data_IF_034179422315
#
_entry.id   IF_034179422315
#
_cell.length_a   1.000
_cell.length_b   1.000
_cell.length_c   1.000
_cell.angle_alpha   90.00
_cell.angle_beta   90.00
_cell.angle_gamma   90.00
#
_symmetry.space_group_name_H-M   'P 1'
#
loop_
_entity.id
_entity.type
_entity.pdbx_description
1 polymer ?
#
# COMPACT_ATOMS: atom_id res chain seq x y z
N UNK A 1 -25.52 -27.75 55.80
CA UNK A 1 -26.05 -28.87 54.26
C UNK A 1 -25.37 -29.16 53.56
N UNK A 2 -24.16 -29.89 53.51
CA UNK A 2 -23.97 -31.47 53.16
C UNK A 2 -25.07 -31.73 51.85
N UNK A 3 -23.62 -31.82 50.57
CA UNK A 3 -23.03 -32.94 50.74
C UNK A 3 -22.42 -32.68 49.17
N UNK A 4 -20.90 -33.12 48.97
CA UNK A 4 -20.09 -34.49 48.86
C UNK A 4 -20.99 -35.05 47.48
N UNK A 5 -20.37 -35.41 46.51
CA UNK A 5 -18.64 -36.13 46.58
C UNK A 5 -18.27 -36.58 44.88
N UNK A 6 -17.28 -36.65 44.58
CA UNK A 6 -16.14 -37.52 44.27
C UNK A 6 -15.68 -38.12 42.32
N UNK A 7 -14.93 -37.64 41.87
CA UNK A 7 -13.74 -39.19 41.62
C UNK A 7 -14.18 -40.45 41.14
N UNK A 8 -14.20 -40.70 39.71
CA UNK A 8 -13.14 -42.04 39.84
C UNK A 8 -12.72 -41.81 38.22
N UNK A 9 -11.09 -41.67 38.41
CA UNK A 9 -10.41 -42.04 37.89
C UNK A 9 -10.28 -43.88 36.93
N UNK A 10 -10.08 -44.39 35.87
CA UNK A 10 -8.79 -45.33 35.93
C UNK A 10 -7.98 -45.47 34.40
N UNK A 11 -6.92 -45.24 34.18
CA UNK A 11 -5.98 -45.95 34.32
C UNK A 11 -5.78 -47.46 33.16
N UNK A 12 -4.82 -48.09 32.33
CA UNK A 12 -4.24 -49.01 31.88
C UNK A 12 -4.86 -49.60 30.71
N UNK A 13 -3.88 -50.09 29.63
CA UNK A 13 -3.42 -50.83 29.66
C UNK A 13 -2.37 -51.00 28.12
N UNK A 14 -1.07 -51.26 28.51
CA UNK A 14 -0.21 -51.82 27.03
C UNK A 14 -0.65 -52.97 26.67
N UNK A 15 -0.54 -53.61 24.80
CA UNK A 15 -0.30 -54.88 24.58
C UNK A 15 1.34 -54.44 23.40
N UNK A 16 1.95 -55.03 24.16
CA UNK A 16 3.35 -55.24 23.15
C UNK A 16 3.12 -56.92 22.54
N UNK A 17 2.97 -56.46 21.26
CA UNK A 17 3.24 -57.88 20.36
C UNK A 17 4.84 -57.91 19.79
N UNK A 18 5.67 -58.38 19.61
CA UNK A 18 6.91 -58.63 18.82
C UNK A 18 6.64 -59.82 17.96
N UNK A 19 6.61 -59.66 16.48
CA UNK A 19 7.08 -60.57 15.59
C UNK A 19 7.95 -60.92 14.94
N UNK A 20 9.17 -61.35 14.80
CA UNK A 20 10.59 -61.43 14.05
C UNK A 20 9.48 -62.56 12.93
N UNK A 21 10.30 -62.07 11.55
CA UNK A 21 10.81 -62.84 10.68
C UNK A 21 11.33 -62.20 9.35
N UNK A 22 12.76 -62.45 9.21
CA UNK A 22 13.45 -63.16 7.95
C UNK A 22 13.03 -62.33 6.85
N UNK A 23 14.41 -61.42 6.35
CA UNK A 23 15.25 -61.76 5.52
C UNK A 23 14.89 -62.01 3.96
N UNK A 24 14.81 -60.57 3.00
CA UNK A 24 15.28 -60.77 1.73
C UNK A 24 16.28 -60.02 1.07
N UNK A 25 17.56 -59.70 0.91
CA UNK A 25 18.53 -58.92 0.15
C UNK A 25 17.90 -58.24 -0.72
N UNK A 26 17.16 -57.30 -1.16
CA UNK A 26 16.65 -56.74 -2.28
C UNK A 26 17.85 -55.43 -2.63
N UNK A 27 18.94 -55.41 -3.18
CA UNK A 27 20.08 -54.16 -3.66
C UNK A 27 19.24 -53.43 -4.14
N UNK A 28 18.35 -52.40 -4.39
CA UNK A 28 17.85 -51.15 -5.19
C UNK A 28 18.91 -50.32 -5.35
N UNK A 29 19.46 -49.84 -5.95
CA UNK A 29 20.52 -49.07 -6.60
C UNK A 29 19.81 -47.51 -6.80
N UNK A 30 20.06 -46.70 -5.52
CA UNK A 30 19.22 -45.29 -5.25
C UNK A 30 20.20 -44.97 -6.65
N UNK A 31 19.31 -44.47 -7.41
CA UNK A 31 19.60 -43.21 -8.65
C UNK A 31 19.06 -41.84 -7.98
N UNK A 32 19.75 -41.09 -7.25
CA UNK A 32 19.92 -39.93 -6.92
C UNK A 32 18.95 -38.98 -7.80
N UNK A 33 18.10 -39.04 -7.97
CA UNK A 33 17.11 -37.67 -8.57
C UNK A 33 17.85 -36.07 -7.98
N UNK A 34 18.52 -35.68 -8.98
CA UNK A 34 19.13 -34.45 -8.84
C UNK A 34 17.30 -33.58 -8.85
N UNK A 35 16.41 -33.39 -7.66
CA UNK A 35 15.63 -32.22 -7.92
C UNK A 35 16.34 -31.02 -7.96
N UNK A 36 16.11 -30.65 -9.31
CA UNK A 36 16.40 -28.87 -10.10
C UNK A 36 15.28 -28.14 -9.63
N UNK A 37 15.83 -27.42 -8.17
CA UNK A 37 15.34 -26.13 -8.03
C UNK A 37 15.13 -25.36 -8.61
N UNK A 38 14.18 -25.22 -9.44
CA UNK A 38 14.17 -23.76 -10.22
C UNK A 38 13.78 -23.07 -9.16
N UNK A 39 15.09 -22.29 -9.00
CA UNK A 39 15.08 -20.81 -8.56
C UNK A 39 13.73 -20.18 -9.46
N UNK A 40 12.33 -20.22 -8.56
CA UNK A 40 11.40 -18.84 -9.38
C UNK A 40 12.15 -17.73 -8.81
N UNK A 41 12.88 -17.01 -9.70
CA UNK A 41 13.38 -15.67 -9.79
C UNK A 41 11.73 -14.87 -9.52
N UNK A 42 11.57 -14.27 -8.63
CA UNK A 42 10.15 -13.02 -8.66
C UNK A 42 10.30 -12.13 -9.70
N UNK A 43 9.33 -12.12 -10.41
CA UNK A 43 9.90 -11.03 -11.94
C UNK A 43 10.76 -9.84 -10.84
N UNK A 44 11.46 -9.57 -11.55
CA UNK A 44 12.19 -8.06 -11.39
C UNK A 44 11.37 -7.07 -11.31
N UNK A 45 11.17 -6.05 -10.34
CA UNK A 45 10.28 -4.93 -10.06
C UNK A 45 10.43 -4.37 -11.42
N UNK A 46 9.34 -4.31 -12.33
CA UNK A 46 9.42 -3.43 -13.90
C UNK A 46 10.27 -1.98 -14.01
N UNK A 47 10.93 -1.38 -14.67
CA UNK A 47 11.83 -0.81 -14.96
C UNK A 47 10.88 0.35 -14.52
N UNK A 48 10.12 0.62 -14.96
CA UNK A 48 8.55 1.77 -15.28
C UNK A 48 7.72 1.44 -14.58
N UNK A 49 7.10 2.44 -14.54
CA UNK A 49 5.61 2.49 -14.22
C UNK A 49 4.70 1.73 -15.40
N UNK A 50 3.50 1.21 -15.27
CA UNK A 50 2.57 0.80 -15.66
C UNK A 50 1.77 1.51 -16.20
N UNK A 51 1.12 1.81 -17.37
CA UNK A 51 0.28 2.98 -17.80
C UNK A 51 -0.57 3.42 -16.83
N UNK A 52 -1.27 2.90 -16.03
CA UNK A 52 -2.09 2.80 -15.13
C UNK A 52 -1.43 3.69 -13.71
N UNK A 53 -0.74 3.27 -13.37
CA UNK A 53 0.42 3.68 -11.92
C UNK A 53 0.87 5.08 -12.95
N UNK A 54 1.41 5.72 -13.86
CA UNK A 54 1.46 6.58 -13.89
C UNK A 54 0.15 7.30 -13.95
N UNK A 55 -1.15 7.25 -14.63
CA UNK A 55 -1.98 8.15 -13.77
C UNK A 55 -1.80 8.69 -12.45
N UNK A 56 -1.81 7.79 -11.65
CA UNK A 56 -1.96 8.22 -10.25
C UNK A 56 -1.43 9.14 -9.74
N UNK A 57 0.05 9.52 -10.05
CA UNK A 57 0.45 11.06 -9.36
C UNK A 57 -0.02 11.84 -9.65
N UNK A 58 -0.55 12.37 -10.96
CA UNK A 58 -1.00 13.49 -11.77
C UNK A 58 -2.49 13.66 -11.53
N UNK A 59 -2.94 12.36 -10.91
CA UNK A 59 -4.82 12.91 -10.55
C UNK A 59 -4.64 13.02 -9.07
N UNK A 60 -3.57 12.81 -8.30
CA UNK A 60 -2.96 13.13 -6.93
C UNK A 60 -2.13 15.04 -7.01
N UNK A 61 -1.75 15.37 -7.95
CA UNK A 61 -1.13 16.42 -8.37
C UNK A 61 -2.23 17.48 -8.55
N UNK A 62 -2.85 17.26 -9.20
CA UNK A 62 -4.28 18.01 -9.73
C UNK A 62 -5.69 18.12 -8.73
N UNK A 63 -5.69 16.96 -8.15
CA UNK A 63 -6.70 17.54 -6.81
C UNK A 63 -5.85 18.45 -5.86
N UNK A 64 -4.38 18.32 -5.27
CA UNK A 64 -4.07 18.86 -4.37
C UNK A 64 -3.53 20.67 -5.06
N UNK A 65 -3.58 20.84 -5.76
CA UNK A 65 -3.94 22.54 -6.53
C UNK A 65 -5.49 22.56 -7.15
N UNK A 66 -6.22 22.07 -6.24
CA UNK A 66 -7.59 21.80 -6.66
C UNK A 66 -7.37 22.51 -8.46
N UNK A 67 -6.86 22.00 -9.62
CA UNK A 67 -7.38 21.88 -10.79
C UNK A 67 -7.94 21.03 -11.62
N UNK A 68 -9.31 21.58 -11.41
CA UNK A 68 -10.11 20.54 -11.75
C UNK A 68 -10.77 20.31 -12.98
N UNK A 69 -9.93 20.80 -14.38
CA UNK A 69 -9.87 20.12 -15.73
C UNK A 69 -8.94 19.53 -15.54
N UNK A 70 -7.49 19.85 -15.36
CA UNK A 70 -6.63 18.68 -15.51
C UNK A 70 -6.84 17.15 -15.13
N UNK A 71 -7.97 17.39 -13.46
CA UNK A 71 -8.36 16.46 -12.64
C UNK A 71 -9.27 15.45 -13.55
N UNK A 72 -10.08 16.18 -14.14
CA UNK A 72 -10.84 15.78 -14.99
C UNK A 72 -10.65 14.86 -16.11
N UNK A 73 -9.23 15.54 -16.74
CA UNK A 73 -8.28 15.01 -17.72
C UNK A 73 -7.58 13.34 -17.43
N UNK A 74 -7.07 13.65 -16.05
CA UNK A 74 -6.11 12.68 -15.70
C UNK A 74 -7.05 11.72 -14.85
N UNK A 75 -8.08 11.69 -14.66
CA UNK A 75 -8.85 10.80 -13.73
C UNK A 75 -9.70 9.87 -15.45
N UNK A 76 -9.88 10.61 -16.51
CA UNK A 76 -10.50 9.51 -17.84
C UNK A 76 -8.53 9.01 -18.26
N UNK A 77 -7.89 9.31 -18.17
CA UNK A 77 -6.65 8.74 -18.74
C UNK A 77 -6.32 7.79 -17.39
N UNK A 78 -6.37 7.50 -16.39
CA UNK A 78 -6.78 6.39 -15.83
C UNK A 78 -7.24 5.50 -15.65
N UNK A 79 -8.89 5.88 -15.79
CA UNK A 79 -9.81 4.89 -15.88
C UNK A 79 -9.01 4.01 -17.41
N UNK A 80 -9.55 5.10 -18.85
CA UNK A 80 -8.64 4.19 -20.30
C UNK A 80 -7.44 3.37 -19.30
N UNK A 81 -6.18 3.39 -18.61
CA UNK A 81 -5.51 2.68 -18.00
C UNK A 81 -5.61 1.61 -17.42
N UNK A 82 -6.50 1.51 -17.57
CA UNK A 82 -7.49 0.16 -16.50
C UNK A 82 -7.53 0.53 -15.06
N UNK A 83 -7.37 1.43 -14.53
CA UNK A 83 -7.66 1.73 -13.29
C UNK A 83 -9.00 1.29 -13.35
N UNK A 84 -9.30 1.10 -11.82
CA UNK A 84 -10.75 0.97 -11.32
C UNK A 84 -11.95 1.92 -10.80
N UNK A 85 -13.08 2.13 -10.97
CA UNK A 85 -13.61 3.41 -10.16
C UNK A 85 -13.52 3.17 -8.35
N UNK A 86 -13.23 2.21 -7.98
CA UNK A 86 -13.19 1.53 -6.58
C UNK A 86 -11.43 1.88 -6.51
N UNK A 87 -10.73 1.82 -7.38
CA UNK A 87 -9.12 2.35 -7.18
C UNK A 87 -9.06 3.68 -7.15
N UNK A 88 -9.75 4.33 -8.39
CA UNK A 88 -9.65 6.09 -8.62
C UNK A 88 -10.77 6.61 -7.31
N UNK A 89 -11.38 6.28 -6.78
CA UNK A 89 -12.02 6.78 -5.57
C UNK A 89 -11.38 6.59 -4.45
N UNK A 90 -10.33 5.37 -4.13
CA UNK A 90 -9.63 4.65 -2.93
C UNK A 90 -8.81 5.51 -2.72
N UNK A 91 -8.20 6.10 -3.85
CA UNK A 91 -6.41 7.37 -4.14
C UNK A 91 -7.52 8.54 -3.71
N UNK A 92 -8.40 9.03 -4.02
CA UNK A 92 -8.51 10.76 -4.08
C UNK A 92 -9.76 10.47 -2.08
N UNK A 93 -9.77 9.45 -1.64
CA UNK A 93 -10.39 9.14 -0.18
C UNK A 93 -9.18 9.22 0.69
N UNK A 94 -7.54 8.74 0.40
CA UNK A 94 -7.13 8.40 0.90
C UNK A 94 -6.14 10.10 1.02
N UNK A 95 -6.01 10.69 0.33
CA UNK A 95 -5.70 11.92 -0.01
C UNK A 95 -6.19 13.12 1.15
N UNK A 96 -7.37 13.10 1.74
CA UNK A 96 -8.09 13.73 2.27
C UNK A 96 -7.18 14.30 3.43
N UNK A 97 -6.58 12.70 3.91
CA UNK A 97 -5.39 13.27 4.75
C UNK A 97 -4.16 13.58 4.79
N UNK A 98 -3.81 14.33 3.98
CA UNK A 98 -2.46 14.95 2.77
C UNK A 98 -3.34 16.90 2.51
N UNK A 99 -4.11 16.46 2.05
CA UNK A 99 -4.47 17.93 1.53
C UNK A 99 -5.48 18.42 1.79
N UNK A 100 -6.64 17.67 2.78
CA UNK A 100 -7.82 17.85 3.32
C UNK A 100 -9.21 17.64 2.95
N UNK A 101 -10.24 17.39 3.56
CA UNK A 101 -11.54 17.08 2.79
C UNK A 101 -12.12 18.19 2.07
N UNK A 102 -11.57 19.35 2.13
CA UNK A 102 -12.45 19.67 0.88
C UNK A 102 -11.98 19.80 -0.39
N UNK A 103 -10.67 19.55 -0.73
CA UNK A 103 -10.14 19.05 -1.99
C UNK A 103 -10.13 17.45 -2.41
N UNK A 104 -10.61 16.22 -1.56
CA UNK A 104 -10.86 15.33 -1.70
C UNK A 104 -12.23 15.23 -2.23
N UNK A 105 -13.21 15.97 -1.10
CA UNK A 105 -14.72 16.24 -1.77
C UNK A 105 -14.97 16.57 -2.97
N UNK A 106 -14.17 17.52 -3.10
CA UNK A 106 -14.17 18.16 -4.83
C UNK A 106 -13.50 16.91 -6.11
N UNK A 107 -13.07 16.69 -5.71
CA UNK A 107 -12.22 15.63 -6.55
C UNK A 107 -12.83 14.13 -6.86
N UNK A 108 -13.83 14.03 -5.75
CA UNK A 108 -14.60 12.74 -5.45
C UNK A 108 -15.71 13.21 -6.50
N UNK A 109 -16.39 14.35 -6.18
CA UNK A 109 -17.65 14.71 -6.99
C UNK A 109 -17.06 14.81 -8.36
N UNK A 110 -15.95 15.36 -9.05
CA UNK A 110 -15.27 15.03 -10.27
C UNK A 110 -15.28 13.73 -10.88
N UNK A 111 -14.97 12.85 -9.97
CA UNK A 111 -14.95 11.47 -10.56
C UNK A 111 -16.23 11.11 -10.54
N UNK A 112 -17.01 11.13 -9.81
CA UNK A 112 -18.43 10.77 -9.86
C UNK A 112 -18.74 11.35 -11.44
N UNK A 113 -18.80 12.55 -11.54
CA UNK A 113 -19.38 13.07 -12.82
C UNK A 113 -18.24 12.73 -13.88
N UNK A 114 -17.13 12.41 -14.07
CA UNK A 114 -16.19 11.76 -14.86
C UNK A 114 -16.95 9.82 -15.34
N UNK A 115 -17.49 9.70 -14.09
CA UNK A 115 -18.16 8.17 -14.61
C UNK A 115 -19.14 8.20 -15.24
N UNK A 116 -20.70 8.95 -14.68
CA UNK A 116 -21.60 9.19 -15.43
C UNK A 116 -21.33 9.84 -17.07
N UNK A 117 -20.65 10.53 -17.02
CA UNK A 117 -20.70 11.11 -18.90
C UNK A 117 -19.83 9.86 -19.72
N UNK A 118 -18.78 9.28 -19.21
CA UNK A 118 -18.36 8.17 -19.35
C UNK A 118 -19.42 6.89 -19.66
N UNK A 119 -20.24 6.49 -18.57
CA UNK A 119 -21.56 6.02 -18.85
C UNK A 119 -22.17 6.30 -19.81
N UNK A 120 -22.81 7.37 -20.13
CA UNK A 120 -23.84 7.96 -20.86
C UNK A 120 -22.98 7.86 -22.15
N UNK A 121 -22.09 7.74 -22.56
CA UNK A 121 -20.96 7.81 -23.80
C UNK A 121 -21.27 6.35 -23.94
N UNK A 122 -21.77 4.85 -23.09
CA UNK A 122 -21.37 3.45 -23.37
C UNK A 122 -20.28 3.04 -23.02
N UNK A 123 -19.34 4.05 -22.36
CA UNK A 123 -18.15 2.76 -22.11
C UNK A 123 -18.63 2.11 -20.02
N UNK A 124 -17.80 0.85 -20.30
CA UNK A 124 -18.21 0.04 -18.98
C UNK A 124 -17.24 0.81 -18.12
N UNK A 125 -16.54 1.12 -17.18
CA UNK A 125 -15.49 1.49 -16.26
C UNK A 125 -15.43 0.05 -15.64
N UNK A 126 -14.64 -0.18 -15.32
CA UNK A 126 -14.44 -1.64 -14.27
C UNK A 126 -14.54 -1.22 -12.67
N UNK A 127 -15.83 -1.73 -12.13
CA UNK A 127 -15.85 -1.10 -10.68
C UNK A 127 -15.20 -1.25 -9.65
N UNK A 128 -14.26 -1.98 -10.01
CA UNK A 128 -13.39 -2.61 -9.32
C UNK A 128 -14.13 -3.58 -7.73
N UNK A 129 -12.90 -3.64 -7.11
CA UNK A 129 -13.53 -4.36 -5.66
C UNK A 129 -13.50 -3.62 -4.73
N UNK A 130 -14.57 -3.64 -3.59
CA UNK A 130 -14.81 -3.06 -2.47
C UNK A 130 -13.70 -3.69 -1.10
N UNK A 131 -13.34 -3.02 -0.24
CA UNK A 131 -12.35 -3.83 0.81
C UNK A 131 -12.93 -4.73 1.54
N UNK A 132 -11.65 -5.84 1.30
CA UNK A 132 -12.55 -7.11 1.76
C UNK A 132 -12.26 -7.59 3.12
N UNK A 133 -11.51 -6.50 3.81
CA UNK A 133 -11.06 -7.24 5.01
C UNK A 133 -11.33 -5.90 6.14
N UNK A 134 -12.25 -7.00 6.95
CA UNK A 134 -12.65 -5.75 8.60
C UNK A 134 -11.68 -5.01 9.24
N UNK A 135 -11.60 -3.85 9.24
CA UNK A 135 -10.92 -2.99 9.83
C UNK A 135 -11.15 -3.24 11.74
N UNK A 136 -9.77 -3.54 12.14
CA UNK A 136 -10.43 -3.90 12.91
C UNK A 136 -10.50 -2.54 13.98
N UNK A 137 -10.89 -2.28 15.53
CA UNK A 137 -10.93 -1.29 16.03
C UNK A 137 -10.82 -1.21 17.75
N UNK A 138 -10.58 0.29 18.32
CA UNK A 138 -9.89 0.03 19.34
C UNK A 138 -8.54 -0.21 19.39
N UNK A 139 -7.75 -0.75 20.50
CA UNK A 139 -6.26 -1.20 20.92
C UNK A 139 -5.99 -1.95 19.13
N UNK A 140 -6.81 -2.89 18.81
CA UNK A 140 -6.46 -3.70 17.63
C UNK A 140 -6.16 -2.78 16.98
N UNK A 141 -7.11 -1.74 16.35
CA UNK A 141 -6.63 -0.48 15.60
C UNK A 141 -5.43 0.23 15.21
N UNK A 142 -5.16 0.58 17.07
CA UNK A 142 -3.94 1.19 17.04
C UNK A 142 -2.47 0.24 16.79
N UNK A 143 -2.80 -0.96 16.92
CA UNK A 143 -1.57 -1.99 16.95
C UNK A 143 -1.30 -2.26 15.55
N UNK A 144 -2.71 -2.34 14.79
CA UNK A 144 -2.11 -2.22 13.26
C UNK A 144 -1.84 -1.43 12.52
N UNK A 145 -2.18 -0.04 13.09
CA UNK A 145 -1.73 1.17 12.23
C UNK A 145 -0.27 1.64 12.47
N UNK A 146 0.14 0.94 14.00
CA UNK A 146 1.28 1.46 14.04
C UNK A 146 2.64 0.08 13.96
N UNK A 147 2.03 -0.62 13.30
CA UNK A 147 2.68 -2.25 12.68
C UNK A 147 2.77 -1.25 11.10
N UNK A 148 2.07 -0.92 10.14
CA UNK A 148 1.93 -0.27 9.10
C UNK A 148 2.66 1.24 9.03
N UNK A 149 2.79 1.78 10.47
CA UNK A 149 3.64 2.84 10.25
C UNK A 149 4.87 2.55 10.41
N UNK A 150 5.50 1.59 11.33
CA UNK A 150 6.65 1.19 10.95
C UNK A 150 7.16 0.43 9.82
N UNK A 151 6.27 -0.14 9.33
CA UNK A 151 6.54 -1.16 7.81
C UNK A 151 7.49 0.11 7.09
N UNK A 152 6.18 1.45 6.63
CA UNK A 152 6.12 2.12 5.62
C UNK A 152 7.76 3.17 5.88
N UNK A 153 7.70 3.69 6.98
CA UNK A 153 8.80 4.07 7.56
C UNK A 153 10.21 3.72 7.84
N UNK A 154 10.44 2.00 7.90
CA UNK A 154 11.57 1.05 8.02
C UNK A 154 11.66 1.29 10.17
N UNK A 155 11.36 1.87 10.70
CA UNK A 155 11.61 2.03 12.47
C UNK A 155 10.39 2.50 12.62
N UNK A 156 10.38 2.56 14.47
CA UNK A 156 9.01 3.05 15.09
C UNK A 156 9.46 4.83 14.80
N UNK A 157 8.55 5.70 14.19
CA UNK A 157 8.50 6.76 14.12
C UNK A 157 8.41 7.65 15.83
N UNK A 158 9.33 8.31 15.70
CA UNK A 158 9.90 9.19 17.15
C UNK A 158 10.38 10.90 16.57
N UNK A 159 10.36 11.61 17.57
CA UNK A 159 10.82 13.04 17.30
C UNK A 159 9.99 13.94 18.19
N UNK A 160 10.96 14.92 18.27
CA UNK A 160 10.21 15.74 19.12
C UNK A 160 8.89 16.42 18.74
N UNK A 161 8.50 16.31 17.77
CA UNK A 161 6.87 17.05 17.52
C UNK A 161 6.00 15.71 17.86
N UNK A 162 6.00 14.72 17.56
CA UNK A 162 5.51 13.59 18.92
C UNK A 162 5.30 13.40 19.89
N UNK A 163 6.83 14.22 20.80
CA UNK A 163 6.83 14.46 22.24
C UNK A 163 5.93 15.15 22.98
N UNK A 164 5.81 16.69 21.66
CA UNK A 164 5.03 17.73 21.99
C UNK A 164 3.19 17.53 21.44
N UNK A 165 3.31 17.18 20.53
CA UNK A 165 1.67 16.52 20.56
C UNK A 165 1.57 14.67 20.28
N UNK A 166 1.41 14.38 21.24
CA UNK A 166 1.49 12.95 21.11
C UNK A 166 0.10 12.59 20.66
N UNK A 167 -0.78 13.29 20.68
CA UNK A 167 -1.98 12.76 19.70
C UNK A 167 -2.06 12.82 18.44
N UNK A 168 -1.06 14.00 17.44
CA UNK A 168 -0.97 13.72 16.10
C UNK A 168 -0.68 12.63 15.39
N UNK A 169 0.60 11.75 16.75
CA UNK A 169 1.52 10.45 16.36
C UNK A 169 -0.36 9.15 16.28
N UNK A 170 -1.01 9.19 17.14
CA UNK A 170 -2.06 8.57 17.32
C UNK A 170 -3.19 8.52 15.99
N UNK A 171 -3.49 9.95 15.86
CA UNK A 171 -4.10 10.09 15.02
C UNK A 171 -3.49 9.48 13.30
N UNK A 172 -2.11 9.56 13.10
CA UNK A 172 -1.39 9.27 12.54
C UNK A 172 -1.52 7.34 12.35
N UNK A 173 -1.15 7.06 13.29
CA UNK A 173 -1.00 5.49 13.77
C UNK A 173 -2.65 4.94 13.39
N UNK A 174 -3.61 5.36 14.04
CA UNK A 174 -5.02 4.73 14.28
C UNK A 174 -5.65 5.13 12.87
N UNK A 175 -5.86 6.30 12.28
CA UNK A 175 -5.96 6.67 11.52
C UNK A 175 -6.14 6.39 9.77
N UNK A 176 -4.74 7.44 9.60
CA UNK A 176 -4.14 7.05 8.35
C UNK A 176 -3.32 5.38 7.79
N UNK A 177 -2.86 4.97 9.04
CA UNK A 177 -2.14 3.56 8.58
C UNK A 177 -3.16 2.55 9.39
N UNK A 178 -3.75 2.96 10.14
CA UNK A 178 -4.81 1.95 10.95
C UNK A 178 -6.01 2.18 9.70
N UNK A 179 -6.82 3.18 9.96
CA UNK A 179 -8.59 2.74 8.79
C UNK A 179 -8.07 3.19 6.94
N UNK A 180 -7.66 4.01 7.03
CA UNK A 180 -7.57 3.83 5.54
C UNK A 180 -6.38 2.86 4.96
N UNK A 181 -4.86 2.31 5.81
CA UNK A 181 -4.22 1.86 4.95
C UNK A 181 -4.15 0.16 5.39
N UNK A 182 -5.35 -0.24 6.41
CA UNK A 182 -5.67 -1.48 6.11
C UNK A 182 -6.61 -2.05 5.08
N UNK A 183 -7.59 -0.60 4.41
CA UNK A 183 -8.40 -1.08 3.42
C UNK A 183 -7.24 -1.42 2.23
N UNK A 184 -8.05 -3.11 1.49
CA UNK A 184 -7.09 -3.63 0.83
C UNK A 184 -7.52 -3.38 -0.45
N UNK A 185 -7.95 -2.88 -1.20
CA UNK A 185 -8.49 -2.61 -2.24
C UNK A 185 -7.62 -1.64 -3.44
N UNK A 186 -6.80 -1.10 -2.62
CA UNK A 186 -5.35 -0.52 -3.30
C UNK A 186 -4.47 -0.76 -2.28
N UNK A 187 -3.23 -0.95 -3.34
CA UNK A 187 -1.89 -1.81 -3.45
C UNK A 187 -1.13 -0.29 -2.56
N UNK A 188 -0.08 -0.78 -1.62
CA UNK A 188 0.83 0.44 -0.90
C UNK A 188 1.74 0.99 -2.22
N UNK A 189 2.12 0.59 -2.94
CA UNK A 189 3.11 1.24 -4.13
C UNK A 189 1.95 2.12 -4.86
N UNK A 190 0.80 2.09 -5.12
CA UNK A 190 -0.02 2.76 -5.44
C UNK A 190 -1.02 4.29 -4.49
N UNK A 191 -1.38 3.57 -3.30
CA UNK A 191 -0.63 4.72 -2.13
C UNK A 191 0.06 5.42 -2.19
N UNK A 192 1.33 5.34 -1.98
CA UNK A 192 3.06 6.27 -2.34
C UNK A 192 2.71 6.67 -3.61
N UNK A 193 2.24 5.98 -4.50
CA UNK A 193 2.49 7.21 -5.87
C UNK A 193 1.19 8.32 -5.79
N UNK A 194 0.58 7.94 -5.11
CA UNK A 194 -0.81 9.24 -5.04
C UNK A 194 -0.26 10.14 -3.91
N UNK A 195 0.53 9.72 -2.75
CA UNK A 195 0.98 10.95 -1.45
C UNK A 195 2.13 11.28 -2.18
N UNK A 196 3.26 10.84 -3.11
CA UNK A 196 4.20 11.84 -3.52
C UNK A 196 3.68 12.47 -4.75
N UNK A 197 2.65 12.38 -5.69
CA UNK A 197 2.25 13.14 -6.53
C UNK A 197 1.34 14.09 -5.38
N UNK A 198 0.70 14.22 -5.17
CA UNK A 198 -0.12 15.54 -4.15
C UNK A 198 1.01 16.13 -3.01
N UNK A 199 1.96 15.69 -2.53
CA UNK A 199 2.91 16.36 -1.55
C UNK A 199 3.80 17.28 -2.27
N UNK A 200 4.18 16.69 -3.92
CA UNK A 200 4.84 17.42 -4.93
C UNK A 200 4.36 18.43 -4.93
N UNK A 201 2.99 18.33 -5.46
CA UNK A 201 2.04 19.48 -5.70
C UNK A 201 1.80 20.71 -4.69
N UNK A 202 2.59 20.35 -3.44
CA UNK A 202 1.86 21.30 -1.79
C UNK A 202 3.19 21.54 -1.30
N UNK A 203 3.18 23.12 -1.73
CA UNK A 203 4.48 23.97 -1.11
C UNK A 203 4.51 23.46 0.52
N UNK A 204 6.01 23.56 1.32
CA UNK A 204 6.05 23.48 2.42
C UNK A 204 5.96 22.56 2.82
N UNK A 205 5.87 21.23 2.90
CA UNK A 205 5.67 20.03 3.00
C UNK A 205 6.65 19.32 2.31
N UNK A 206 8.00 19.77 2.18
CA UNK A 206 9.05 18.65 1.33
C UNK A 206 9.48 17.58 2.01
N UNK A 207 9.95 17.91 3.56
CA UNK A 207 10.02 16.90 4.71
C UNK A 207 9.22 15.72 4.28
N UNK A 208 7.97 15.84 4.15
CA UNK A 208 7.27 14.52 4.24
C UNK A 208 7.31 13.95 2.91
N UNK A 209 7.60 14.98 1.96
CA UNK A 209 7.85 14.18 0.90
C UNK A 209 8.83 13.43 0.45
N UNK A 210 9.46 13.98 0.78
CA UNK A 210 11.14 13.00 0.75
C UNK A 210 10.94 11.69 1.68
N UNK A 211 10.05 11.90 3.05
CA UNK A 211 9.94 10.97 3.24
C UNK A 211 8.89 9.69 2.83
N UNK A 212 8.21 10.33 1.90
CA UNK A 212 7.38 9.19 0.69
C UNK A 212 8.26 9.18 0.12
N UNK A 213 9.04 9.61 -0.60
CA UNK A 213 9.89 8.91 -1.53
C UNK A 213 10.37 7.66 -0.81
N UNK A 214 11.04 8.13 0.39
CA UNK A 214 11.75 6.60 1.49
C UNK A 214 10.83 5.90 1.43
N UNK A 215 9.92 5.84 2.23
CA UNK A 215 8.46 4.78 2.12
C UNK A 215 8.04 4.34 0.52
N UNK A 216 8.36 5.16 -0.48
CA UNK A 216 7.55 4.50 -1.53
C UNK A 216 8.68 3.52 -2.15
N UNK A 217 10.38 3.57 -1.87
CA UNK A 217 11.31 2.45 -2.20
C UNK A 217 11.08 1.62 -1.21
N UNK A 218 10.48 1.45 -0.05
CA UNK A 218 10.34 0.46 0.72
C UNK A 218 9.15 -0.28 0.72
N UNK A 219 8.16 -0.09 0.51
CA UNK A 219 7.11 -0.62 -0.47
C UNK A 219 7.42 -1.33 -1.98
N UNK A 220 8.74 -1.01 -2.61
CA UNK A 220 8.96 -1.99 -3.88
C UNK A 220 9.09 -0.84 -5.08
N UNK A 221 8.86 0.40 -4.94
CA UNK A 221 8.89 1.57 -6.51
C UNK A 221 10.42 1.40 -6.43
N UNK A 222 11.03 1.29 -7.92
CA UNK A 222 12.16 1.58 -7.93
C UNK A 222 12.99 2.94 -8.41
N UNK A 223 13.80 3.23 -8.09
CA UNK A 223 14.82 4.67 -8.17
C UNK A 223 14.55 5.05 -9.81
N UNK A 224 14.20 4.22 -10.75
CA UNK A 224 14.12 4.77 -11.89
C UNK A 224 11.82 4.83 -12.05
N UNK A 225 11.21 3.73 -11.38
CA UNK A 225 9.87 4.56 -11.68
C UNK A 225 9.47 5.22 -10.99
N UNK A 226 10.32 6.30 -9.36
CA UNK A 226 10.47 7.56 -9.12
C UNK A 226 10.88 8.72 -9.67
N UNK A 227 11.95 8.23 -10.74
CA UNK A 227 12.33 8.86 -11.75
C UNK A 227 10.96 9.64 -12.72
N UNK A 228 10.24 8.41 -12.93
CA UNK A 228 9.42 8.30 -13.89
C UNK A 228 8.11 9.21 -13.65
N UNK A 229 8.13 9.34 -12.41
CA UNK A 229 7.12 10.46 -11.40
C UNK A 229 7.40 11.54 -11.75
N UNK A 230 8.63 12.19 -11.38
CA UNK A 230 9.03 13.22 -11.77
C UNK A 230 8.90 14.04 -13.01
N UNK A 231 9.14 12.95 -13.73
CA UNK A 231 9.67 13.09 -14.99
C UNK A 231 7.71 13.74 -15.87
N UNK A 232 7.02 12.96 -15.49
CA UNK A 232 5.49 12.91 -15.62
C UNK A 232 4.75 13.98 -14.91
N UNK A 233 5.28 14.72 -13.95
CA UNK A 233 5.22 15.83 -13.30
C UNK A 233 5.32 16.94 -14.04
N UNK A 234 6.84 16.90 -14.56
CA UNK A 234 7.38 17.94 -15.63
C UNK A 234 6.49 18.20 -16.94
N UNK A 235 5.97 17.12 -17.59
CA UNK A 235 5.43 17.20 -18.77
C UNK A 235 4.00 17.54 -18.64
N UNK A 236 3.01 17.26 -17.48
CA UNK A 236 1.66 17.34 -17.71
C UNK A 236 1.63 18.14 -16.32
N UNK A 237 2.56 18.70 -15.29
CA UNK A 237 1.82 19.63 -14.04
C UNK A 237 3.00 20.71 -14.39
N UNK A 238 3.40 21.44 -13.03
CA UNK A 238 4.21 22.51 -13.13
C UNK A 238 5.94 22.30 -13.24
N UNK A 239 6.75 23.69 -13.39
CA UNK A 239 8.21 22.89 -13.45
C UNK A 239 8.35 23.45 -11.86
N UNK A 240 7.61 24.08 -10.91
CA UNK A 240 7.96 23.79 -9.53
C UNK A 240 7.35 22.50 -8.60
N UNK A 241 6.06 21.84 -9.04
CA UNK A 241 6.38 20.72 -8.81
C UNK A 241 6.93 19.63 -8.71
N UNK A 242 7.75 19.69 -10.02
CA UNK A 242 8.72 18.72 -10.69
C UNK A 242 9.91 18.91 -9.97
N UNK A 243 10.45 20.17 -9.54
CA UNK A 243 11.75 20.17 -8.85
C UNK A 243 11.54 19.96 -7.50
N UNK A 244 10.27 19.70 -6.79
CA UNK A 244 10.09 19.65 -5.37
C UNK A 244 10.45 17.92 -5.37
N UNK A 245 9.81 17.22 -6.03
CA UNK A 245 9.66 15.79 -6.46
C UNK A 245 11.25 15.26 -6.66
N UNK A 246 12.02 15.98 -7.96
CA UNK A 246 13.13 15.61 -8.04
C UNK A 246 14.42 15.99 -7.11
N UNK A 247 13.82 17.29 -6.00
CA UNK A 247 14.98 16.96 -5.17
C UNK A 247 14.59 16.47 -4.00
N UNK A 248 13.25 15.92 -3.34
CA UNK A 248 13.07 14.93 -2.48
C UNK A 248 13.19 13.73 -2.80
N UNK A 249 13.23 13.47 -4.06
CA UNK A 249 14.23 12.27 -4.58
C UNK A 249 15.77 11.98 -4.56
N UNK A 250 15.90 12.71 -4.60
CA UNK A 250 17.76 13.03 -4.79
C UNK A 250 18.33 13.04 -3.00
N UNK A 251 17.60 13.01 -2.64
CA UNK A 251 17.93 13.10 -1.23
C UNK A 251 17.54 11.62 -0.46
N UNK A 252 16.23 11.32 -1.06
CA UNK A 252 16.13 10.36 -0.22
C UNK A 252 16.80 8.92 -1.27
N UNK A 253 17.09 9.25 -1.56
CA UNK A 253 18.37 8.19 -2.54
C UNK A 253 19.80 8.22 -1.87
N UNK A 254 19.86 9.73 -1.54
CA UNK A 254 21.47 9.72 -0.57
C UNK A 254 21.30 9.10 0.75
N UNK A 255 19.51 8.82 1.21
CA UNK A 255 19.61 8.85 2.65
C UNK A 255 19.58 7.15 2.78
N UNK A 256 18.90 6.58 1.63
CA UNK A 256 18.77 5.50 1.26
C UNK A 256 20.31 4.13 1.33
N UNK A 257 21.27 4.99 0.62
CA UNK A 257 22.84 4.49 0.91
C UNK A 257 23.55 4.35 2.14
N UNK A 258 22.70 4.74 3.17
CA UNK A 258 23.54 4.81 4.48
C UNK A 258 22.83 3.38 5.21
#
# INVERSE_FOLDING_TARGET
MMTSDASKTTALSALLMLCLSAGAMFSVTTQAAEASQTVTISPASSESLSTRQQAIPLMAAFMATSDMPSLNAALNQGLDAGLSVSEAREILVQLYAYVGFPRSLNALNELMTVVQARKQRGIADAPGREPSRAIPVGAELLAAGTANQTKISGAPVKGPVFEFAPVINQFLQTHLFGDIFERDNLDWQSRELATVGALAATPGVESQLRSHMLASLRVGLSAAQLRQVTDLLKKHGDAQTAERAGTALAQALAASRK
#
